data_IF_701593298310
#
_entry.id   IF_701593298310
#
_cell.length_a   1.000
_cell.length_b   1.000
_cell.length_c   1.000
_cell.angle_alpha   90.00
_cell.angle_beta   90.00
_cell.angle_gamma   90.00
#
_symmetry.space_group_name_H-M   'P 1'
#
loop_
_entity.id
_entity.type
_entity.pdbx_description
1 polymer ?
#
# COMPACT_ATOMS: atom_id res chain seq x y z
N UNK A 1 29.92 37.08 -41.95
CA UNK A 1 28.77 37.75 -40.94
C UNK A 1 27.65 36.72 -40.67
N UNK A 2 26.43 36.86 -42.15
CA UNK A 2 25.02 36.03 -41.89
C UNK A 2 25.16 34.75 -41.69
N UNK A 3 26.11 33.99 -42.10
CA UNK A 3 26.44 32.58 -41.77
C UNK A 3 26.48 31.73 -40.15
N UNK A 4 27.07 32.91 -38.86
CA UNK A 4 27.34 33.12 -37.71
C UNK A 4 25.98 32.88 -37.54
N UNK A 5 25.37 34.20 -37.90
CA UNK A 5 23.92 34.24 -36.83
C UNK A 5 23.14 33.23 -37.23
N UNK A 6 23.29 32.37 -38.52
CA UNK A 6 21.98 31.22 -38.51
C UNK A 6 22.44 29.89 -37.98
N UNK A 7 23.83 30.02 -37.17
CA UNK A 7 24.15 28.77 -36.56
C UNK A 7 24.07 28.90 -35.15
N UNK A 8 23.59 30.04 -34.62
CA UNK A 8 23.71 30.21 -33.16
C UNK A 8 22.09 30.10 -33.08
N UNK A 9 21.19 30.85 -33.78
CA UNK A 9 19.44 30.31 -34.14
C UNK A 9 19.48 29.10 -33.58
N UNK A 10 20.04 28.18 -34.47
CA UNK A 10 19.85 26.80 -34.60
C UNK A 10 20.25 26.00 -33.41
N UNK A 11 21.44 26.57 -32.54
CA UNK A 11 21.67 25.46 -31.61
C UNK A 11 20.86 26.14 -30.08
N UNK A 12 20.47 27.25 -30.45
CA UNK A 12 19.57 27.69 -29.37
C UNK A 12 17.99 27.05 -29.47
N UNK A 13 17.31 27.41 -30.48
CA UNK A 13 16.37 26.07 -30.77
C UNK A 13 16.28 24.30 -30.39
N UNK A 14 17.56 23.86 -30.53
CA UNK A 14 17.96 22.39 -30.25
C UNK A 14 17.55 22.69 -28.65
N UNK A 15 18.70 23.32 -28.40
CA UNK A 15 18.50 23.23 -26.26
C UNK A 15 17.28 23.87 -26.17
N UNK A 16 16.51 24.44 -26.31
CA UNK A 16 15.08 24.35 -26.06
C UNK A 16 14.13 23.21 -26.07
N UNK A 17 14.22 22.67 -27.40
CA UNK A 17 13.43 21.46 -27.69
C UNK A 17 13.92 20.37 -26.65
N UNK A 18 15.13 20.35 -26.25
CA UNK A 18 15.71 19.39 -25.65
C UNK A 18 15.08 19.72 -24.00
N UNK A 19 15.63 20.81 -23.53
CA UNK A 19 14.35 20.75 -22.06
C UNK A 19 12.72 20.84 -22.02
N UNK A 20 12.62 21.12 -22.96
CA UNK A 20 10.87 21.24 -23.15
C UNK A 20 10.51 19.55 -23.28
N UNK A 21 11.43 18.50 -23.33
CA UNK A 21 11.12 17.55 -23.93
C UNK A 21 11.75 16.18 -22.62
N UNK A 22 12.34 17.32 -22.10
CA UNK A 22 12.90 16.54 -20.27
C UNK A 22 11.88 15.62 -19.27
N UNK A 23 11.15 14.26 -19.53
CA UNK A 23 9.78 14.39 -18.50
C UNK A 23 10.00 14.90 -17.03
N UNK A 24 9.19 15.09 -16.60
CA UNK A 24 9.29 15.87 -15.42
C UNK A 24 9.21 14.58 -14.43
N UNK A 25 10.46 14.41 -13.61
CA UNK A 25 10.48 13.50 -12.79
C UNK A 25 9.14 13.38 -11.69
N UNK A 26 8.11 13.08 -11.56
CA UNK A 26 7.04 12.65 -10.55
C UNK A 26 7.36 11.97 -9.84
N UNK A 27 7.75 12.59 -8.77
CA UNK A 27 8.19 12.75 -7.11
C UNK A 27 7.15 11.61 -6.57
N UNK A 28 7.17 10.21 -6.37
CA UNK A 28 6.53 9.21 -5.81
C UNK A 28 5.77 9.85 -4.97
N UNK A 29 4.45 10.05 -4.78
CA UNK A 29 3.57 10.80 -3.70
C UNK A 29 3.49 9.51 -2.65
N UNK A 30 4.10 9.54 -1.83
CA UNK A 30 4.29 8.79 -0.31
C UNK A 30 2.11 8.82 -0.28
N UNK A 31 1.41 7.98 -0.61
CA UNK A 31 0.10 7.44 -0.30
C UNK A 31 0.98 7.06 1.76
N UNK A 32 0.62 7.65 2.97
CA UNK A 32 0.69 7.50 3.97
C UNK A 32 -0.60 6.70 4.28
N UNK A 33 -0.49 5.27 3.86
CA UNK A 33 -1.70 4.10 4.24
C UNK A 33 -2.09 4.17 5.62
N UNK A 34 -3.15 4.98 5.75
CA UNK A 34 -3.73 4.95 6.68
C UNK A 34 -4.14 3.98 7.58
N UNK A 35 -3.73 3.14 8.31
CA UNK A 35 -4.35 1.64 8.91
C UNK A 35 -5.32 1.61 9.74
N UNK A 36 -6.08 1.00 9.87
CA UNK A 36 -6.97 1.02 10.71
C UNK A 36 -6.57 0.47 12.10
N UNK A 37 -7.90 0.87 12.97
CA UNK A 37 -7.33 0.59 14.56
C UNK A 37 -6.94 -0.85 14.68
N UNK A 38 -6.49 -1.31 15.83
CA UNK A 38 -6.12 -2.38 15.88
C UNK A 38 -6.79 -2.90 17.41
N UNK A 39 -7.96 -3.68 16.93
CA UNK A 39 -9.02 -4.45 18.13
C UNK A 39 -8.30 -5.89 18.42
N UNK A 40 -8.88 -6.08 19.65
CA UNK A 40 -8.43 -7.70 20.02
C UNK A 40 -10.13 -8.58 19.58
N UNK A 41 -9.49 -9.44 18.89
CA UNK A 41 -10.37 -10.35 18.60
C UNK A 41 -10.47 -11.77 18.90
N UNK A 42 -11.51 -12.49 18.95
CA UNK A 42 -11.19 -13.59 19.40
C UNK A 42 -11.50 -14.50 18.18
N UNK A 43 -10.32 -15.38 17.96
CA UNK A 43 -10.47 -16.27 16.86
C UNK A 43 -10.65 -17.62 16.69
N UNK A 44 -11.80 -18.24 17.34
CA UNK A 44 -11.99 -19.56 17.39
C UNK A 44 -13.69 -19.82 16.82
N UNK A 45 -13.79 -20.61 15.91
CA UNK A 45 -14.93 -21.37 16.14
C UNK A 45 -16.03 -21.70 17.15
N UNK A 46 -16.62 -22.69 17.07
CA UNK A 46 -18.06 -22.58 17.66
C UNK A 46 -17.42 -23.76 18.83
N UNK A 47 -16.40 -24.63 18.68
CA UNK A 47 -16.01 -25.75 19.28
C UNK A 47 -14.21 -25.22 19.75
N UNK A 48 -13.85 -24.70 20.23
CA UNK A 48 -12.78 -24.28 21.06
C UNK A 48 -12.09 -25.06 22.30
N UNK A 49 -10.86 -25.99 21.97
CA UNK A 49 -10.79 -26.80 22.66
C UNK A 49 -9.65 -25.80 23.93
N UNK A 50 -9.68 -24.80 24.00
CA UNK A 50 -8.75 -24.18 25.23
C UNK A 50 -9.27 -23.18 25.80
N UNK A 51 -8.83 -22.73 26.66
CA UNK A 51 -9.68 -21.30 27.11
C UNK A 51 -9.57 -20.01 26.30
N UNK A 52 -10.22 -19.45 26.72
CA UNK A 52 -10.61 -18.06 25.59
C UNK A 52 -9.59 -17.51 25.19
N UNK A 53 -8.53 -16.85 25.65
CA UNK A 53 -7.22 -16.29 26.12
C UNK A 53 -6.31 -16.63 25.09
N UNK A 54 -6.10 -18.35 24.83
CA UNK A 54 -5.44 -18.94 23.63
C UNK A 54 -5.53 -18.25 22.54
N UNK A 55 -6.95 -17.52 21.59
CA UNK A 55 -7.49 -17.16 20.81
C UNK A 55 -8.08 -16.00 20.54
N UNK A 56 -7.00 -15.03 21.52
CA UNK A 56 -7.24 -13.76 21.65
C UNK A 56 -6.35 -13.40 20.42
N UNK A 57 -6.78 -12.56 19.09
CA UNK A 57 -5.41 -12.25 18.49
C UNK A 57 -5.80 -10.50 17.91
N UNK A 58 -4.86 -9.82 17.60
CA UNK A 58 -4.62 -8.59 17.21
C UNK A 58 -5.43 -8.16 16.30
N UNK A 59 -6.27 -7.72 15.43
CA UNK A 59 -6.55 -7.43 14.10
C UNK A 59 -6.82 -6.09 13.90
N UNK A 60 -6.67 -5.86 12.24
CA UNK A 60 -7.08 -4.29 11.68
C UNK A 60 -8.42 -4.47 11.63
N UNK A 61 -9.41 -3.70 12.38
CA UNK A 61 -10.62 -3.43 12.59
C UNK A 61 -11.61 -3.34 11.02
N UNK A 62 -11.96 -4.07 10.45
CA UNK A 62 -12.94 -4.34 9.30
C UNK A 62 -12.76 -4.68 7.89
N UNK A 63 -11.14 -5.16 8.26
CA UNK A 63 -10.02 -5.78 7.01
C UNK A 63 -10.68 -7.05 6.66
N UNK A 64 -11.75 -7.56 5.84
CA UNK A 64 -11.77 -8.92 5.51
C UNK A 64 -11.29 -8.96 3.90
N UNK A 65 -10.92 -8.33 3.24
CA UNK A 65 -9.86 -8.59 1.83
C UNK A 65 -8.37 -8.92 1.69
N UNK A 66 -7.73 -10.16 1.67
CA UNK A 66 -6.80 -10.73 1.78
C UNK A 66 -5.71 -9.60 1.06
N UNK A 67 -6.31 -8.77 0.04
CA UNK A 67 -5.13 -7.95 -0.92
C UNK A 67 -4.89 -6.71 -0.23
N UNK A 68 -6.49 -6.07 0.62
CA UNK A 68 -6.23 -4.80 1.51
C UNK A 68 -5.42 -5.23 2.74
N UNK A 69 -5.49 -6.79 3.25
CA UNK A 69 -5.03 -7.13 4.60
C UNK A 69 -3.40 -6.54 4.44
N UNK A 70 -2.83 -7.57 2.99
CA UNK A 70 -1.28 -7.02 2.72
C UNK A 70 -0.89 -5.84 2.62
N UNK A 71 -1.87 -4.95 1.71
CA UNK A 71 -1.51 -3.38 1.27
C UNK A 71 -1.10 -2.95 2.80
N UNK A 72 -1.79 -3.17 3.95
CA UNK A 72 -1.19 -2.45 4.83
C UNK A 72 -0.68 -3.36 6.28
N UNK A 73 0.42 -4.13 5.34
CA UNK A 73 1.16 -5.16 6.33
C UNK A 73 0.66 -6.22 7.15
N UNK A 74 -0.40 -6.03 7.15
CA UNK A 74 -1.51 -7.15 7.68
C UNK A 74 -0.93 -9.03 7.64
N UNK A 75 -1.36 -9.83 8.09
CA UNK A 75 -1.77 -11.46 7.84
C UNK A 75 -3.00 -11.91 7.52
N UNK A 76 -3.47 -12.65 5.67
CA UNK A 76 -4.85 -12.63 5.89
C UNK A 76 -4.76 -14.05 6.97
N UNK A 77 -6.11 -14.32 7.86
CA UNK A 77 -6.23 -15.04 8.07
C UNK A 77 -8.15 -15.33 8.12
N UNK A 78 -8.19 -17.15 8.29
CA UNK A 78 -9.40 -17.77 8.33
C UNK A 78 -9.34 -18.68 9.15
N UNK A 79 -10.76 -18.89 9.73
CA UNK A 79 -11.60 -19.82 10.51
C UNK A 79 -12.35 -20.21 10.35
N UNK A 80 -12.97 -21.25 10.96
CA UNK A 80 -14.29 -21.90 10.91
C UNK A 80 -15.06 -22.28 11.81
N UNK A 81 -15.98 -21.32 11.98
CA UNK A 81 -17.34 -21.64 12.99
C UNK A 81 -18.56 -22.24 12.29
N UNK A 82 -19.71 -21.73 12.74
CA UNK A 82 -20.90 -21.65 11.45
C UNK A 82 -20.31 -21.06 10.05
N UNK A 83 -19.88 -20.64 10.38
CA UNK A 83 -19.32 -19.81 8.82
C UNK A 83 -18.23 -19.44 9.10
N UNK A 84 -17.03 -19.76 7.32
CA UNK A 84 -16.58 -19.14 7.25
C UNK A 84 -15.76 -17.53 7.31
N UNK A 85 -14.96 -17.48 8.30
CA UNK A 85 -14.36 -15.89 8.79
C UNK A 85 -13.47 -15.54 7.84
N UNK A 86 -12.71 -14.68 7.29
CA UNK A 86 -11.45 -13.94 7.14
C UNK A 86 -11.59 -12.67 7.96
N UNK A 87 -10.10 -12.68 8.72
CA UNK A 87 -9.80 -11.32 9.33
C UNK A 87 -8.47 -11.00 8.86
N UNK A 88 -7.95 -9.60 9.33
CA UNK A 88 -6.27 -9.07 8.93
C UNK A 88 -6.23 -9.41 9.67
N UNK A 89 -4.70 -9.90 10.55
CA UNK A 89 -4.18 -9.72 11.94
C UNK A 89 -3.00 -8.53 11.62
N UNK A 90 -3.08 -8.42 12.65
CA UNK A 90 -2.45 -6.62 12.91
C UNK A 90 -0.93 -7.41 13.10
N UNK A 91 0.06 -6.41 12.73
CA UNK A 91 1.79 -6.51 12.78
C UNK A 91 1.99 -7.13 14.67
N UNK A 92 2.49 -7.53 15.09
CA UNK A 92 2.97 -7.79 16.25
C UNK A 92 3.99 -7.23 16.62
N UNK A 93 3.48 -6.12 17.37
CA UNK A 93 4.86 -4.69 17.85
C UNK A 93 4.98 -5.45 19.52
#
# INVERSE_FOLDING_TARGET
MKKIIFLTISLIIITILIFVFLPKKQNPKIIEIQKPPIVDHFACGDYCPNPREQYMVKIYEGITDEAECQKIGGTPYSYRGWVEVHICLAEQK
#
